data_IF_174803876502
#
_entry.id   IF_174803876502
#
_cell.length_a   1.000
_cell.length_b   1.000
_cell.length_c   1.000
_cell.angle_alpha   90.00
_cell.angle_beta   90.00
_cell.angle_gamma   90.00
#
_symmetry.space_group_name_H-M   'P 1'
#
loop_
_entity.id
_entity.type
_entity.pdbx_description
1 polymer ?
#
# COMPACT_ATOMS: atom_id res chain seq x y z
N UNK A 1 -19.36 9.53 -0.53
CA UNK A 1 -18.07 8.92 0.14
C UNK A 1 -16.49 8.91 0.10
N UNK A 2 -16.20 8.90 -1.43
CA UNK A 2 -15.03 8.87 -1.34
C UNK A 2 -14.25 10.31 -1.49
N UNK A 3 -15.42 11.44 -1.98
CA UNK A 3 -15.15 12.95 -1.79
C UNK A 3 -14.29 13.47 -0.49
N UNK A 4 -14.95 13.44 0.07
CA UNK A 4 -14.43 13.93 2.27
C UNK A 4 -12.96 13.26 2.60
N UNK A 5 -12.91 11.80 1.91
CA UNK A 5 -11.83 11.18 2.51
C UNK A 5 -10.50 12.15 3.10
N UNK A 6 -9.58 12.16 3.96
CA UNK A 6 -8.39 12.39 3.76
C UNK A 6 -6.95 11.41 2.79
N UNK A 7 -6.57 12.38 2.59
CA UNK A 7 -5.82 11.98 0.81
C UNK A 7 -4.54 11.15 1.40
N UNK A 8 -4.35 11.07 3.12
CA UNK A 8 -3.21 9.64 3.41
C UNK A 8 -4.36 8.02 3.94
N UNK A 9 -5.88 8.49 4.14
CA UNK A 9 -6.88 7.58 4.11
C UNK A 9 -6.77 7.34 2.90
N UNK A 10 -7.06 7.45 1.68
CA UNK A 10 -7.19 7.12 0.26
C UNK A 10 -6.04 6.26 -0.05
N UNK A 11 -5.14 6.84 0.14
CA UNK A 11 -3.34 6.57 -0.06
C UNK A 11 -3.68 5.18 0.23
N UNK A 12 -3.51 4.87 1.89
CA UNK A 12 -3.96 3.86 2.62
C UNK A 12 -4.96 2.54 2.32
N UNK A 13 -5.96 3.41 1.96
CA UNK A 13 -6.68 2.11 1.57
C UNK A 13 -6.52 1.49 -0.23
N UNK A 14 -5.62 2.52 -0.85
CA UNK A 14 -5.57 1.91 -1.99
C UNK A 14 -3.82 1.29 -1.53
N UNK A 15 -2.75 1.31 -1.34
CA UNK A 15 -2.02 0.27 -0.97
C UNK A 15 -2.35 -1.08 0.39
N UNK A 16 -3.63 -0.49 0.91
CA UNK A 16 -3.74 -1.64 1.72
C UNK A 16 -4.56 -2.69 0.57
N UNK A 17 -5.33 -2.05 -0.26
CA UNK A 17 -5.83 -2.92 -1.07
C UNK A 17 -5.19 -3.88 -1.96
N UNK A 18 -3.87 -3.19 -2.13
CA UNK A 18 -2.26 -3.57 -3.40
C UNK A 18 -2.19 -5.07 -2.36
N UNK A 19 -1.56 -4.61 -0.66
CA UNK A 19 -1.51 -5.80 -0.02
C UNK A 19 -2.33 -6.52 -0.02
N UNK A 20 -3.65 -6.48 0.54
CA UNK A 20 -4.57 -7.61 0.90
C UNK A 20 -4.34 -8.22 -0.51
N UNK A 21 -4.58 -7.95 -1.33
CA UNK A 21 -4.52 -9.05 -2.81
C UNK A 21 -3.66 -9.50 -2.87
N UNK A 22 -2.37 -8.92 -2.40
CA UNK A 22 -1.17 -9.68 -2.69
C UNK A 22 -1.19 -11.10 -1.88
N UNK A 23 -1.71 -10.89 -0.28
CA UNK A 23 -2.10 -11.82 0.55
C UNK A 23 -2.98 -13.04 0.09
N UNK A 24 -4.10 -12.64 -0.80
CA UNK A 24 -4.95 -13.60 -0.89
C UNK A 24 -4.65 -14.05 -2.17
N UNK A 25 -3.35 -13.76 -3.26
CA UNK A 25 -2.99 -14.92 -4.15
C UNK A 25 -2.33 -15.55 -3.51
N UNK A 26 -1.08 -15.08 -2.09
CA UNK A 26 -0.18 -15.85 -1.92
C UNK A 26 -0.99 -17.11 -0.74
N UNK A 27 -1.83 -16.82 -0.80
CA UNK A 27 -2.44 -17.75 0.43
C UNK A 27 -3.24 -18.21 -0.71
N UNK A 28 -3.90 -18.39 -1.87
CA UNK A 28 -4.40 -19.22 -2.91
C UNK A 28 -3.61 -20.16 -3.56
N UNK A 29 -2.35 -19.65 -3.84
CA UNK A 29 -1.13 -19.91 -4.27
C UNK A 29 -0.57 -21.32 -3.30
N UNK A 30 0.02 -21.23 -1.92
CA UNK A 30 0.21 -21.95 -1.22
C UNK A 30 -1.16 -23.25 -1.05
N UNK A 31 -2.30 -22.83 -0.54
CA UNK A 31 -3.36 -23.80 -0.59
C UNK A 31 -3.06 -24.85 -1.68
N UNK A 32 -2.83 -23.90 -2.86
CA UNK A 32 -3.19 -24.80 -4.24
C UNK A 32 -1.57 -25.83 -4.26
N UNK A 33 -0.60 -25.21 -3.67
CA UNK A 33 0.71 -26.11 -4.14
C UNK A 33 0.71 -27.52 -3.27
N UNK A 34 0.11 -26.72 -1.66
CA UNK A 34 -0.43 -27.96 -0.66
C UNK A 34 -0.92 -29.20 -1.16
N UNK A 35 -1.77 -28.67 -2.04
CA UNK A 35 -2.99 -29.82 -2.27
C UNK A 35 -2.23 -30.50 -3.34
N UNK A 36 -1.63 -29.93 -4.63
CA UNK A 36 -0.91 -30.81 -5.72
C UNK A 36 0.48 -31.57 -4.85
N UNK A 37 1.16 -31.15 -3.96
CA UNK A 37 2.22 -31.55 -2.92
C UNK A 37 1.57 -32.65 -2.58
N UNK A 38 0.21 -32.39 -1.95
CA UNK A 38 -0.18 -34.18 -1.51
C UNK A 38 -0.81 -35.07 -2.86
N UNK A 39 -1.62 -34.54 -3.60
CA UNK A 39 -1.38 -35.79 -5.05
C UNK A 39 -0.39 -36.37 -5.11
N UNK A 40 1.19 -36.00 -5.38
CA UNK A 40 2.00 -36.11 -5.87
C UNK A 40 2.88 -37.64 -4.81
N UNK A 41 2.42 -37.04 -3.48
CA UNK A 41 2.96 -37.51 -2.02
C UNK A 41 1.90 -39.06 -2.06
N UNK A 42 0.84 -38.95 -2.27
CA UNK A 42 0.26 -40.14 -2.64
C UNK A 42 0.60 -41.17 -3.77
N UNK A 43 0.72 -40.41 -5.10
CA UNK A 43 1.36 -41.69 -6.22
C UNK A 43 2.83 -41.90 -5.71
N UNK A 44 3.52 -40.87 -5.26
CA UNK A 44 4.88 -41.37 -5.05
C UNK A 44 5.47 -42.56 -3.96
N UNK A 45 4.90 -42.55 -2.79
CA UNK A 45 4.46 -43.15 -1.48
C UNK A 45 3.67 -43.90 -0.96
N UNK A 46 2.56 -44.06 -2.14
CA UNK A 46 1.31 -45.05 -1.85
C UNK A 46 1.00 -46.16 -3.11
N UNK A 47 0.83 -45.44 -3.76
CA UNK A 47 0.16 -45.97 -5.47
C UNK A 47 1.48 -46.90 -6.27
N UNK A 48 2.48 -46.16 -6.29
CA UNK A 48 3.79 -46.24 -7.13
C UNK A 48 4.37 -47.94 -6.03
N UNK A 49 5.03 -47.59 -5.07
CA UNK A 49 4.73 -49.29 -3.97
C UNK A 49 4.04 -50.04 -4.13
N UNK A 50 2.88 -49.63 -4.03
CA UNK A 50 1.79 -51.10 -4.01
C UNK A 50 1.96 -51.93 -5.72
N UNK A 51 2.05 -51.06 -6.73
CA UNK A 51 1.95 -51.52 -7.83
C UNK A 51 3.21 -52.64 -8.39
N UNK A 52 4.42 -51.88 -7.55
CA UNK A 52 5.75 -52.32 -7.83
C UNK A 52 5.48 -54.29 -6.79
N UNK A 53 5.58 -53.88 -5.48
CA UNK A 53 5.57 -55.21 -4.65
C UNK A 53 4.09 -56.47 -5.17
N UNK A 54 2.54 -55.75 -6.07
CA UNK A 54 2.18 -56.86 -6.90
C UNK A 54 3.32 -57.75 -8.41
N UNK A 55 3.96 -56.51 -8.55
CA UNK A 55 4.71 -57.00 -9.82
C UNK A 55 6.08 -58.20 -9.26
N UNK A 56 6.52 -57.89 -7.92
CA UNK A 56 7.49 -58.41 -6.92
C UNK A 56 6.59 -59.90 -7.11
N UNK A 57 5.83 -60.17 -6.79
CA UNK A 57 5.17 -61.01 -6.48
C UNK A 57 5.37 -62.35 -7.84
N UNK A 58 5.47 -61.56 -8.99
CA UNK A 58 5.43 -62.83 -10.70
C UNK A 58 6.84 -62.61 -10.39
N UNK A 59 7.83 -61.83 -10.07
CA UNK A 59 9.29 -62.03 -10.59
C UNK A 59 10.06 -63.21 -8.98
N UNK A 60 9.25 -62.93 -8.44
CA UNK A 60 10.20 -63.83 -7.00
C UNK A 60 9.32 -65.50 -7.24
N UNK A 61 8.17 -65.28 -7.73
CA UNK A 61 7.42 -66.29 -8.43
C UNK A 61 8.02 -67.24 -9.57
N UNK A 62 8.93 -66.75 -10.71
CA UNK A 62 9.78 -67.23 -11.25
C UNK A 62 10.81 -67.32 -10.81
N UNK A 63 11.42 -66.85 -9.76
CA UNK A 63 12.66 -67.06 -9.24
C UNK A 63 12.87 -68.05 -8.17
N UNK A 64 11.28 -68.50 -8.18
CA UNK A 64 11.02 -70.19 -6.74
C UNK A 64 10.68 -70.99 -8.15
N UNK A 65 10.55 -71.02 -9.14
CA UNK A 65 9.99 -71.85 -10.27
C UNK A 65 11.57 -72.13 -11.32
N UNK A 66 12.80 -71.00 -11.24
CA UNK A 66 13.79 -71.25 -11.35
C UNK A 66 14.62 -72.78 -10.19
N UNK A 67 14.69 -72.01 -9.15
CA UNK A 67 15.07 -72.64 -7.81
C UNK A 67 14.58 -75.15 -8.18
N UNK A 68 13.18 -74.66 -8.06
CA UNK A 68 12.43 -75.60 -8.52
C UNK A 68 13.35 -76.90 -9.29
N UNK A 69 13.47 -75.89 -10.48
CA UNK A 69 13.92 -76.65 -11.57
C UNK A 69 15.30 -77.46 -11.04
N UNK A 70 16.34 -75.97 -11.22
CA UNK A 70 17.53 -76.46 -10.88
C UNK A 70 17.69 -78.06 -9.74
N UNK A 71 16.55 -77.46 -8.85
CA UNK A 71 16.54 -79.13 -8.16
C UNK A 71 16.30 -80.40 -8.78
N UNK A 72 15.21 -80.49 -9.70
CA UNK A 72 15.15 -81.04 -10.62
C UNK A 72 16.02 -81.67 -11.09
N UNK A 73 17.28 -81.02 -11.71
CA UNK A 73 18.21 -81.17 -13.07
C UNK A 73 19.78 -81.49 -12.16
N UNK A 74 19.57 -80.99 -11.00
CA UNK A 74 20.40 -81.24 -10.43
C UNK A 74 20.96 -82.87 -9.45
N UNK A 75 22.45 -83.62 -9.92
CA UNK A 75 22.64 -84.83 -9.48
C UNK A 75 23.31 -84.64 -8.05
N UNK A 76 23.79 -83.31 -7.40
CA UNK A 76 24.26 -82.96 -6.00
C UNK A 76 23.42 -82.95 -5.19
N UNK A 77 22.86 -83.72 -3.87
CA UNK A 77 21.98 -83.21 -2.99
C UNK A 77 22.80 -82.22 -1.98
N UNK A 78 23.99 -81.79 -2.27
CA UNK A 78 23.84 -80.12 -2.10
C UNK A 78 23.37 -78.76 -2.11
N UNK A 79 23.70 -79.42 -3.53
CA UNK A 79 23.39 -78.11 -4.81
C UNK A 79 21.71 -78.56 -4.30
N UNK A 80 20.76 -79.54 -4.49
CA UNK A 80 19.29 -79.71 -4.43
C UNK A 80 18.89 -78.37 -2.56
N UNK A 81 19.57 -79.24 -1.93
CA UNK A 81 19.45 -78.57 -0.57
C UNK A 81 19.53 -76.99 -0.47
N UNK A 82 20.38 -76.88 -1.10
CA UNK A 82 20.76 -75.11 -1.28
C UNK A 82 19.58 -74.81 -2.33
N UNK A 83 19.15 -74.90 -3.29
CA UNK A 83 17.86 -74.70 -4.03
C UNK A 83 16.57 -74.79 -3.30
N UNK A 84 16.62 -75.61 -2.24
CA UNK A 84 14.82 -75.68 -1.27
C UNK A 84 15.00 -75.05 -0.40
N UNK A 85 16.35 -74.47 0.26
CA UNK A 85 16.33 -72.82 0.90
C UNK A 85 15.90 -71.99 0.47
N UNK A 86 16.78 -71.90 -0.75
CA UNK A 86 16.34 -70.82 -1.92
C UNK A 86 15.14 -70.19 -2.36
N UNK A 87 14.56 -71.71 -2.47
CA UNK A 87 12.33 -71.43 -2.31
C UNK A 87 12.15 -71.11 -1.03
N UNK A 88 12.35 -71.67 0.21
CA UNK A 88 11.52 -71.07 1.11
C UNK A 88 12.02 -70.11 1.45
N UNK A 89 13.18 -69.56 1.57
CA UNK A 89 13.61 -67.97 1.67
C UNK A 89 12.67 -67.04 1.12
N UNK A 90 12.53 -67.55 -0.47
CA UNK A 90 11.91 -66.21 -1.38
C UNK A 90 10.67 -66.85 -1.03
N UNK A 91 9.96 -67.60 -0.68
CA UNK A 91 8.55 -68.04 0.19
C UNK A 91 8.35 -66.92 1.37
N UNK A 92 8.91 -67.22 2.02
CA UNK A 92 9.19 -66.10 3.15
C UNK A 92 8.66 -65.05 2.77
N UNK A 93 9.47 -63.91 2.20
CA UNK A 93 9.73 -62.91 1.89
C UNK A 93 8.55 -62.64 0.75
N UNK A 94 8.23 -63.46 -0.04
CA UNK A 94 6.73 -63.22 -0.59
C UNK A 94 5.60 -63.45 0.49
N UNK A 95 5.82 -64.10 1.34
CA UNK A 95 4.64 -64.00 2.30
C UNK A 95 4.32 -62.63 2.67
N UNK A 96 5.78 -62.19 3.22
CA UNK A 96 6.02 -60.59 3.68
C UNK A 96 4.98 -59.51 2.72
N UNK A 97 5.60 -59.44 1.81
CA UNK A 97 4.97 -58.79 0.40
C UNK A 97 3.65 -58.53 0.53
N UNK A 98 2.81 -60.26 0.74
CA UNK A 98 1.41 -60.34 0.48
C UNK A 98 0.56 -59.68 1.68
N UNK A 99 1.22 -60.19 2.80
CA UNK A 99 0.67 -59.58 4.46
C UNK A 99 0.56 -57.80 3.83
N UNK A 100 1.91 -57.43 3.80
CA UNK A 100 2.01 -55.74 3.55
C UNK A 100 1.05 -55.16 2.47
N UNK A 101 0.58 -55.50 1.41
CA UNK A 101 -0.05 -55.57 0.50
C UNK A 101 -1.52 -55.60 0.84
N UNK A 102 -1.90 -56.30 1.74
CA UNK A 102 -3.25 -56.88 2.16
C UNK A 102 -3.31 -55.80 3.42
N UNK A 103 -2.55 -55.25 3.86
CA UNK A 103 -2.59 -54.24 5.35
C UNK A 103 -2.74 -52.49 4.65
N UNK A 104 -1.98 -52.37 3.32
CA UNK A 104 -2.24 -51.06 2.96
C UNK A 104 -3.39 -50.95 1.58
N UNK A 105 -3.97 -51.99 1.19
CA UNK A 105 -4.80 -52.04 0.02
C UNK A 105 -6.46 -52.11 1.07
N UNK A 106 -6.84 -50.79 0.75
CA UNK A 106 -8.00 -50.74 1.38
C UNK A 106 -9.81 -50.70 0.28
N UNK A 107 -9.42 -50.36 -1.06
CA UNK A 107 -10.37 -50.41 -2.16
C UNK A 107 -10.38 -51.44 -2.46
N UNK A 108 -12.25 -52.02 -2.32
CA UNK A 108 -12.92 -53.20 -2.49
C UNK A 108 -12.38 -54.09 -4.05
N UNK A 109 -12.25 -53.17 -5.02
CA UNK A 109 -11.77 -54.35 -5.87
C UNK A 109 -10.27 -54.63 -5.40
N UNK A 110 -9.44 -53.95 -5.02
CA UNK A 110 -8.11 -53.96 -4.47
C UNK A 110 -7.84 -55.39 -3.51
N UNK A 111 -9.42 -55.34 -2.62
CA UNK A 111 -9.46 -55.61 -1.46
C UNK A 111 -10.01 -57.97 -2.45
N UNK A 112 -10.64 -57.66 -3.01
CA UNK A 112 -10.95 -58.70 -3.94
C UNK A 112 -9.85 -59.63 -4.92
N UNK A 113 -9.27 -58.53 -5.65
CA UNK A 113 -7.55 -59.10 -6.12
C UNK A 113 -6.91 -59.90 -5.37
N UNK A 114 -6.90 -58.79 -4.19
CA UNK A 114 -5.70 -59.74 -2.86
C UNK A 114 -6.14 -60.79 -2.37
N UNK A 115 -7.36 -61.17 -2.19
CA UNK A 115 -8.09 -62.39 -1.88
C UNK A 115 -7.36 -63.76 -3.06
N UNK A 116 -7.59 -63.23 -4.52
CA UNK A 116 -7.34 -63.95 -5.36
C UNK A 116 -6.02 -64.42 -5.10
N UNK A 117 -5.25 -63.51 -4.76
CA UNK A 117 -3.79 -63.61 -4.66
C UNK A 117 -3.62 -64.60 -3.10
N UNK A 118 -3.97 -64.60 -2.20
CA UNK A 118 -4.13 -65.34 -1.32
C UNK A 118 -4.16 -66.69 -1.51
N UNK A 119 -5.31 -66.58 -1.96
CA UNK A 119 -6.07 -67.92 -2.18
C UNK A 119 -4.87 -68.93 -3.24
N UNK A 120 -4.71 -68.43 -4.28
CA UNK A 120 -3.50 -69.15 -5.36
C UNK A 120 -2.29 -69.16 -4.74
N UNK A 121 -1.88 -68.30 -3.95
CA UNK A 121 -0.73 -68.48 -2.95
C UNK A 121 -0.49 -69.98 -2.38
N UNK A 122 -1.79 -70.08 -1.80
CA UNK A 122 -1.79 -71.39 -0.87
C UNK A 122 -1.79 -72.23 -1.60
N UNK A 123 -2.09 -72.74 -2.52
CA UNK A 123 -2.52 -73.69 -3.83
C UNK A 123 -1.01 -73.75 -4.37
N UNK A 124 0.00 -72.15 -4.86
CA UNK A 124 0.46 -72.60 -5.38
C UNK A 124 1.91 -73.07 -4.32
N UNK A 125 1.87 -72.56 -2.64
CA UNK A 125 2.55 -73.71 -2.15
C UNK A 125 2.43 -74.49 -2.06
N UNK A 126 1.46 -75.11 -1.45
CA UNK A 126 1.25 -76.47 -1.31
C UNK A 126 1.81 -77.47 -2.49
N UNK A 127 1.41 -76.64 -4.04
CA UNK A 127 2.20 -77.64 -4.85
C UNK A 127 3.71 -77.53 -5.25
N UNK A 128 3.91 -76.98 -4.96
CA UNK A 128 5.41 -76.77 -4.50
C UNK A 128 5.92 -77.68 -3.34
N UNK A 129 5.48 -77.55 -2.46
CA UNK A 129 5.59 -78.81 -1.62
C UNK A 129 5.48 -80.53 -2.08
N UNK A 130 4.27 -80.92 -2.96
CA UNK A 130 4.30 -82.09 -3.40
C UNK A 130 5.39 -82.41 -4.52
N UNK A 131 5.94 -81.03 -5.40
CA UNK A 131 7.03 -80.86 -6.02
C UNK A 131 8.09 -81.74 -4.99
N UNK A 132 9.10 -80.56 -4.28
CA UNK A 132 9.97 -81.07 -3.27
C UNK A 132 9.64 -82.21 -3.07
N UNK A 133 8.85 -83.07 -2.54
CA UNK A 133 8.47 -84.24 -1.80
C UNK A 133 8.71 -85.47 -2.90
N UNK A 134 8.35 -85.67 -4.52
CA UNK A 134 8.37 -85.71 -5.48
C UNK A 134 10.18 -85.82 -6.04
N UNK A 135 10.27 -85.05 -5.84
CA UNK A 135 12.30 -84.84 -6.34
C UNK A 135 13.03 -85.27 -5.10
N UNK A 136 13.03 -84.98 -3.85
CA UNK A 136 13.68 -86.00 -2.73
C UNK A 136 13.51 -87.42 -2.69
N UNK A 137 12.29 -87.75 -3.29
CA UNK A 137 11.92 -89.10 -3.40
C UNK A 137 12.43 -90.12 -4.28
N UNK A 138 13.13 -89.01 -4.90
CA UNK A 138 13.95 -89.43 -6.65
C UNK A 138 12.73 -89.68 -7.72
N UNK A 139 11.94 -89.49 -7.91
CA UNK A 139 10.69 -89.60 -8.54
C UNK A 139 10.89 -88.71 -9.80
N UNK A 140 11.66 -88.82 -10.55
CA UNK A 140 11.98 -87.55 -11.52
C UNK A 140 11.00 -87.69 -12.32
N UNK A 141 10.26 -88.19 -13.15
CA UNK A 141 9.99 -88.92 -14.14
C UNK A 141 7.83 -88.28 -13.45
N UNK A 142 7.56 -88.72 -12.27
CA UNK A 142 6.43 -87.85 -11.61
C UNK A 142 6.89 -86.51 -11.23
N UNK A 143 8.12 -85.90 -10.85
CA UNK A 143 7.94 -84.61 -10.71
C UNK A 143 7.87 -83.71 -11.65
N UNK A 144 8.65 -84.45 -13.01
CA UNK A 144 8.26 -83.96 -14.55
C UNK A 144 7.04 -83.87 -14.87
N UNK A 145 6.21 -84.83 -15.09
CA UNK A 145 4.98 -84.94 -14.85
C UNK A 145 4.18 -83.63 -14.39
N UNK A 146 4.44 -84.20 -12.73
CA UNK A 146 3.26 -83.38 -11.94
C UNK A 146 3.66 -81.42 -12.37
N UNK A 147 5.10 -81.18 -12.92
CA UNK A 147 5.52 -80.21 -13.03
C UNK A 147 4.93 -79.42 -14.01
N UNK A 148 4.58 -80.27 -15.11
CA UNK A 148 4.08 -79.98 -16.34
C UNK A 148 2.16 -79.64 -16.29
N UNK A 149 1.72 -80.62 -15.47
CA UNK A 149 0.35 -80.72 -15.22
C UNK A 149 -0.49 -80.02 -14.80
N UNK A 150 0.42 -79.87 -13.34
CA UNK A 150 -0.51 -79.20 -12.00
C UNK A 150 0.58 -78.36 -11.63
N UNK A 151 1.22 -77.92 -11.65
CA UNK A 151 2.02 -76.92 -10.87
C UNK A 151 2.42 -75.51 -11.75
N UNK A 152 2.98 -75.98 -13.12
CA UNK A 152 2.28 -74.74 -13.95
C UNK A 152 1.22 -73.95 -13.96
N UNK A 153 0.05 -75.01 -14.63
CA UNK A 153 -1.23 -74.02 -14.12
C UNK A 153 -1.37 -73.67 -12.70
N UNK A 154 -0.98 -73.71 -12.07
CA UNK A 154 -1.27 -73.19 -11.09
C UNK A 154 -0.61 -71.62 -10.66
N UNK A 155 1.03 -71.89 -11.28
CA UNK A 155 1.65 -70.70 -11.07
C UNK A 155 1.15 -69.72 -12.11
N UNK A 156 0.80 -70.47 -13.31
CA UNK A 156 0.22 -69.15 -14.21
C UNK A 156 -0.81 -68.80 -13.58
N UNK A 157 -1.80 -69.26 -12.78
CA UNK A 157 -3.33 -68.95 -12.11
C UNK A 157 -2.98 -67.91 -11.27
N UNK A 158 -1.94 -68.22 -10.45
CA UNK A 158 -0.82 -67.44 -9.47
C UNK A 158 -0.53 -66.10 -9.75
N UNK A 159 -0.08 -66.07 -10.85
CA UNK A 159 1.06 -64.77 -11.70
C UNK A 159 0.17 -63.88 -12.55
N UNK A 160 -1.45 -64.90 -13.05
CA UNK A 160 -2.70 -63.89 -13.23
C UNK A 160 -3.13 -63.06 -12.11
N UNK A 161 -3.15 -63.58 -10.88
CA UNK A 161 -3.80 -62.63 -9.94
C UNK A 161 -3.06 -61.43 -9.88
N UNK A 162 -1.83 -61.56 -9.48
CA UNK A 162 -0.79 -60.62 -9.14
C UNK A 162 -0.97 -59.44 -10.13
N UNK A 163 -0.58 -60.15 -11.68
CA UNK A 163 -0.69 -58.95 -12.76
C UNK A 163 -2.22 -58.21 -12.86
N UNK A 164 -2.90 -58.91 -12.77
CA UNK A 164 -4.54 -58.18 -12.52
C UNK A 164 -4.61 -57.49 -11.03
N UNK A 165 -3.58 -57.40 -10.14
CA UNK A 165 -3.86 -56.44 -8.92
C UNK A 165 -2.69 -55.27 -9.28
N UNK A 166 -1.75 -55.72 -10.27
CA UNK A 166 -0.66 -54.75 -10.57
C UNK A 166 -0.91 -53.79 -11.24
N UNK A 167 -2.20 -54.21 -12.50
CA UNK A 167 -2.76 -53.49 -13.55
C UNK A 167 -3.63 -52.57 -13.04
N UNK A 168 -4.56 -53.15 -12.00
CA UNK A 168 -5.54 -52.37 -11.18
C UNK A 168 -4.88 -51.05 -10.46
N UNK A 169 -3.58 -51.34 -9.99
CA UNK A 169 -3.00 -50.18 -9.24
C UNK A 169 -2.48 -49.69 -9.83
N UNK A 170 -1.75 -50.03 -11.17
CA UNK A 170 -1.65 -48.94 -12.01
C UNK A 170 -2.15 -48.19 -13.10
N UNK A 171 -3.58 -48.28 -12.97
CA UNK A 171 -4.96 -47.89 -13.35
C UNK A 171 -4.98 -46.67 -12.77
N UNK A 172 -5.07 -47.23 -11.33
CA UNK A 172 -5.09 -45.97 -10.21
C UNK A 172 -4.21 -44.83 -9.93
N UNK A 173 -2.71 -45.52 -10.08
CA UNK A 173 -1.66 -44.47 -10.31
C UNK A 173 -1.92 -43.40 -11.66
N UNK A 174 -2.46 -44.00 -12.51
CA UNK A 174 -2.37 -43.24 -14.24
C UNK A 174 -3.64 -42.51 -14.01
N UNK A 175 -5.13 -42.88 -13.15
CA UNK A 175 -6.09 -42.12 -12.81
C UNK A 175 -5.43 -40.77 -11.82
N UNK A 176 -4.72 -40.95 -10.44
CA UNK A 176 -4.29 -40.25 -9.76
C UNK A 176 -3.37 -39.12 -10.58
N UNK A 177 -2.63 -39.42 -11.37
CA UNK A 177 -2.01 -38.83 -11.97
C UNK A 177 -2.61 -37.38 -12.76
N UNK A 178 -3.54 -38.14 -13.65
CA UNK A 178 -4.74 -37.20 -14.15
C UNK A 178 -5.24 -36.30 -13.55
N UNK A 179 -5.69 -36.72 -12.46
CA UNK A 179 -6.36 -35.94 -11.37
C UNK A 179 -5.48 -34.44 -10.69
N UNK A 180 -4.42 -35.36 -10.40
CA UNK A 180 -3.27 -33.93 -9.85
C UNK A 180 -2.89 -32.60 -10.99
N UNK A 181 -2.79 -33.36 -12.55
CA UNK A 181 -2.31 -32.59 -13.61
C UNK A 181 -3.50 -31.57 -13.78
N UNK A 182 -5.29 -32.13 -13.84
CA UNK A 182 -6.30 -31.02 -13.83
C UNK A 182 -6.36 -30.00 -12.81
N UNK A 183 -6.00 -30.36 -11.65
CA UNK A 183 -5.58 -30.17 -10.40
C UNK A 183 -4.95 -28.58 -10.58
N UNK A 184 -3.79 -28.95 -11.05
CA UNK A 184 -2.68 -28.50 -11.26
C UNK A 184 -3.05 -27.50 -12.77
N UNK A 185 -3.39 -27.27 -13.48
CA UNK A 185 -4.02 -26.21 -14.92
C UNK A 185 -5.48 -25.85 -14.02
N UNK A 186 -6.04 -26.28 -12.96
CA UNK A 186 -6.96 -25.85 -12.92
C UNK A 186 -6.58 -24.31 -11.37
N UNK A 187 -6.02 -24.76 -11.33
CA UNK A 187 -4.90 -24.22 -9.81
C UNK A 187 -4.08 -22.90 -10.39
N UNK A 188 -3.24 -23.45 -11.87
CA UNK A 188 -2.99 -22.22 -12.73
C UNK A 188 -3.83 -21.00 -13.07
N UNK A 189 -4.73 -21.50 -13.70
CA UNK A 189 -6.02 -20.90 -14.61
C UNK A 189 -6.67 -19.79 -13.43
N UNK A 190 -7.18 -20.26 -12.07
CA UNK A 190 -7.12 -19.48 -11.18
C UNK A 190 -6.35 -18.69 -10.44
N UNK A 191 -5.08 -18.85 -10.44
CA UNK A 191 -3.80 -17.63 -9.90
C UNK A 191 -4.06 -16.87 -11.37
N UNK A 192 -3.62 -17.25 -12.64
CA UNK A 192 -3.65 -16.58 -13.41
C UNK A 192 -4.71 -15.01 -13.39
N UNK A 193 -5.59 -15.60 -12.92
CA UNK A 193 -7.06 -14.75 -13.58
C UNK A 193 -7.35 -13.81 -12.30
N UNK A 194 -6.73 -14.75 -10.95
CA UNK A 194 -6.26 -13.67 -9.69
C UNK A 194 -5.32 -12.88 -9.98
N UNK A 195 -4.28 -12.67 -10.20
CA UNK A 195 -3.31 -11.57 -10.73
C UNK A 195 -4.14 -10.94 -12.05
N UNK A 196 -4.58 -11.15 -12.80
CA UNK A 196 -5.16 -10.29 -13.78
C UNK A 196 -6.62 -9.45 -13.08
N UNK A 197 -7.00 -9.98 -12.30
CA UNK A 197 -8.05 -9.23 -11.41
C UNK A 197 -7.33 -8.18 -10.58
N UNK A 198 -6.64 -8.68 -9.45
CA UNK A 198 -5.76 -8.25 -9.16
C UNK A 198 -4.90 -6.61 -9.71
N UNK A 199 -4.59 -6.83 -10.96
CA UNK A 199 -4.27 -5.98 -11.59
C UNK A 199 -4.94 -4.80 -12.05
N UNK A 200 -6.05 -5.10 -12.77
CA UNK A 200 -7.02 -4.53 -12.92
C UNK A 200 -7.76 -3.81 -11.78
N UNK A 201 -7.85 -4.52 -10.60
CA UNK A 201 -8.63 -3.32 -9.87
C UNK A 201 -7.57 -2.40 -9.06
N UNK A 202 -6.18 -2.62 -8.82
CA UNK A 202 -4.94 -1.58 -8.93
C UNK A 202 -5.35 -0.69 -9.84
N UNK A 203 -4.98 -0.68 -11.16
CA UNK A 203 -5.11 0.12 -11.80
C UNK A 203 -6.36 1.08 -11.99
N UNK A 204 -7.94 0.42 -11.64
CA UNK A 204 -8.79 0.79 -11.43
C UNK A 204 -8.66 2.15 -10.37
N UNK A 205 -8.22 1.46 -9.17
CA UNK A 205 -8.32 1.95 -7.90
C UNK A 205 -7.03 3.58 -7.70
N UNK A 206 -5.91 3.01 -8.79
CA UNK A 206 -4.94 4.15 -9.05
C UNK A 206 -5.54 5.44 -9.70
N UNK A 207 -6.24 4.82 -10.73
CA UNK A 207 -7.23 6.24 -11.84
C UNK A 207 -8.32 6.99 -10.42
N UNK A 208 -9.13 6.34 -9.83
CA UNK A 208 -9.91 7.08 -9.20
C UNK A 208 -9.23 7.98 -8.15
N UNK A 209 -8.12 7.26 -7.77
CA UNK A 209 -7.01 8.12 -6.50
C UNK A 209 -6.89 9.33 -7.24
N UNK A 210 -5.89 9.21 -8.25
CA UNK A 210 -5.68 10.19 -8.94
C UNK A 210 -6.41 11.09 -9.91
N UNK A 211 -7.27 10.75 -10.40
CA UNK A 211 -8.71 12.10 -10.97
C UNK A 211 -9.36 12.26 -9.80
N UNK A 212 -9.76 11.89 -8.39
CA UNK A 212 -10.11 12.45 -7.61
C UNK A 212 -9.28 13.47 -6.97
N UNK A 213 -8.28 13.60 -6.65
CA UNK A 213 -6.73 14.21 -6.37
C UNK A 213 -6.83 14.98 -7.19
N UNK A 214 -6.60 14.88 -8.44
CA UNK A 214 -6.64 15.96 -9.16
C UNK A 214 -7.50 16.99 -9.61
N UNK A 215 -8.82 16.17 -9.33
CA UNK A 215 -9.96 17.32 -9.08
C UNK A 215 -10.21 18.70 -7.67
N UNK A 216 -9.64 17.58 -6.90
CA UNK A 216 -9.72 18.44 -5.59
C UNK A 216 -8.41 19.46 -5.73
N UNK A 217 -7.53 19.34 -5.91
CA UNK A 217 -6.27 20.39 -6.24
C UNK A 217 -6.91 21.69 -7.80
N UNK A 218 -7.19 20.85 -8.74
CA UNK A 218 -7.90 21.71 -9.46
C UNK A 218 -6.52 21.74 -10.74
N UNK A 219 -5.44 21.37 -10.57
CA UNK A 219 -3.99 20.94 -11.13
C UNK A 219 -2.86 20.51 -10.60
N UNK A 220 -1.91 20.51 -11.11
CA UNK A 220 -0.54 19.76 -10.98
C UNK A 220 -0.48 20.50 -9.69
N UNK A 221 0.27 19.53 -8.57
CA UNK A 221 0.69 19.87 -7.14
C UNK A 221 1.83 21.14 -7.15
N UNK A 222 2.73 20.73 -8.46
CA UNK A 222 3.68 21.81 -7.97
C UNK A 222 3.20 22.91 -8.94
N UNK A 223 2.29 23.06 -9.57
CA UNK A 223 1.50 24.65 -10.51
C UNK A 223 1.27 25.28 -9.21
N UNK A 224 0.58 24.49 -8.10
CA UNK A 224 0.10 25.06 -7.09
C UNK A 224 0.80 25.77 -5.77
N UNK A 225 1.99 25.03 -5.51
CA UNK A 225 3.21 25.46 -5.43
C UNK A 225 3.92 26.68 -5.34
N UNK A 226 3.97 26.54 -6.80
CA UNK A 226 4.93 27.56 -7.67
C UNK A 226 3.83 29.21 -7.69
N UNK A 227 2.88 29.15 -7.26
CA UNK A 227 1.67 29.89 -7.70
C UNK A 227 1.74 30.71 -6.04
N UNK A 228 1.80 29.95 -4.83
CA UNK A 228 1.86 30.29 -3.65
C UNK A 228 3.22 30.80 -3.20
N UNK A 229 4.18 30.05 -3.89
CA UNK A 229 5.53 31.43 -3.87
C UNK A 229 5.95 32.29 -4.55
N UNK A 230 5.56 32.57 -5.59
CA UNK A 230 5.54 34.09 -6.10
C UNK A 230 4.82 34.78 -5.14
N UNK A 231 3.57 34.65 -4.90
CA UNK A 231 2.42 35.05 -3.65
C UNK A 231 3.44 35.30 -2.64
N UNK A 232 4.13 34.75 -2.24
CA UNK A 232 4.88 34.32 -1.19
C UNK A 232 5.96 35.73 -1.30
N UNK A 233 6.46 36.00 -2.24
CA UNK A 233 7.57 36.75 -2.46
C UNK A 233 6.96 38.34 -3.27
N UNK A 234 5.70 38.65 -2.68
CA UNK A 234 4.87 39.37 -3.20
C UNK A 234 4.45 39.73 -4.49
N UNK A 235 4.43 39.10 -5.05
CA UNK A 235 4.04 38.92 -6.92
C UNK A 235 2.75 38.47 -6.48
N UNK A 236 1.65 39.78 -6.92
CA UNK A 236 0.21 39.94 -6.74
C UNK A 236 -0.34 39.93 -8.60
N UNK A 237 0.46 39.76 -9.30
CA UNK A 237 0.62 40.13 -10.25
C UNK A 237 -0.08 38.87 -11.32
N UNK A 238 0.58 37.54 -10.70
CA UNK A 238 0.37 36.45 -11.11
C UNK A 238 -0.99 35.64 -11.31
N UNK A 239 -1.17 35.30 -12.63
CA UNK A 239 -2.39 34.88 -13.44
C UNK A 239 -2.71 33.50 -13.03
N UNK A 240 -3.54 33.07 -12.31
CA UNK A 240 -3.99 31.69 -12.02
C UNK A 240 -4.83 31.06 -12.89
N UNK A 241 -4.00 30.02 -13.69
CA UNK A 241 -4.81 29.78 -14.57
C UNK A 241 -5.43 28.46 -14.20
N UNK A 242 -6.82 28.48 -14.29
CA UNK A 242 -8.09 27.34 -13.78
C UNK A 242 -8.44 26.42 -14.93
N UNK A 243 -8.62 25.25 -14.27
CA UNK A 243 -9.12 24.33 -15.38
C UNK A 243 -11.04 24.47 -15.48
N UNK A 244 -11.30 24.92 -16.94
CA UNK A 244 -12.28 25.37 -17.07
C UNK A 244 -13.15 26.18 -16.08
N UNK A 245 -14.56 26.21 -15.81
CA UNK A 245 -15.35 26.30 -14.88
C UNK A 245 -14.96 25.72 -13.22
N UNK A 246 -13.79 25.48 -12.92
CA UNK A 246 -13.23 24.91 -11.38
C UNK A 246 -13.56 26.50 -10.31
N UNK A 247 -14.71 26.08 -9.89
CA UNK A 247 -14.76 27.31 -8.54
C UNK A 247 -14.39 26.31 -7.18
N UNK A 248 -13.78 25.31 -6.95
CA UNK A 248 -13.80 24.78 -5.82
C UNK A 248 -12.60 24.56 -4.97
N UNK A 249 -11.73 24.19 -6.14
CA UNK A 249 -10.50 23.45 -5.79
C UNK A 249 -9.51 24.53 -5.17
N UNK A 250 -7.97 23.93 -4.51
CA UNK A 250 -7.40 24.40 -3.97
C UNK A 250 -6.78 25.70 -5.32
N UNK A 251 -6.87 25.49 -6.37
CA UNK A 251 -6.04 26.96 -7.38
C UNK A 251 -7.08 27.75 -7.35
N UNK A 252 -8.47 27.30 -7.42
CA UNK A 252 -9.35 28.02 -7.33
C UNK A 252 -9.74 29.24 -6.08
N UNK A 253 -9.27 28.67 -4.86
CA UNK A 253 -9.37 29.17 -3.90
C UNK A 253 -8.10 30.20 -3.64
N UNK A 254 -6.83 29.59 -4.37
CA UNK A 254 -5.68 30.36 -4.45
C UNK A 254 -5.73 31.78 -5.40
N UNK A 255 -6.57 31.53 -6.65
CA UNK A 255 -6.90 32.62 -7.55
C UNK A 255 -7.77 33.63 -6.59
N UNK A 256 -9.10 33.36 -5.95
CA UNK A 256 -9.29 34.23 -5.25
C UNK A 256 -8.53 35.03 -3.91
N UNK A 257 -7.75 34.81 -3.66
CA UNK A 257 -6.70 34.90 -2.74
C UNK A 257 -5.86 35.79 -3.24
N UNK A 258 -5.47 35.45 -4.25
CA UNK A 258 -4.03 36.52 -5.15
C UNK A 258 -5.53 37.74 -5.64
N UNK A 259 -6.11 37.51 -6.10
CA UNK A 259 -7.37 38.82 -6.49
C UNK A 259 -7.69 39.52 -5.03
N UNK A 260 -8.16 38.94 -4.21
CA UNK A 260 -7.82 39.92 -2.72
C UNK A 260 -7.02 40.65 -2.32
N UNK A 261 -5.76 39.93 -2.48
CA UNK A 261 -4.88 40.41 -1.85
C UNK A 261 -4.16 41.62 -2.59
N UNK A 262 -4.45 41.52 -4.09
CA UNK A 262 -3.67 42.70 -5.05
C UNK A 262 -4.97 43.64 -5.16
N UNK A 263 -6.46 43.76 -4.89
CA UNK A 263 -7.25 44.55 -4.66
C UNK A 263 -7.22 45.46 -3.09
N UNK A 264 -6.56 44.82 -2.11
CA UNK A 264 -6.48 45.23 -1.23
C UNK A 264 -4.70 45.98 -0.99
N UNK A 265 -4.08 45.53 -1.64
CA UNK A 265 -2.76 46.21 -2.14
C UNK A 265 -3.07 47.67 -2.65
N UNK A 266 -4.51 47.73 -4.00
CA UNK A 266 -4.71 48.63 -4.52
C UNK A 266 -4.96 50.06 -3.88
N UNK A 267 -5.94 49.17 -2.88
CA UNK A 267 -6.92 50.06 -1.58
C UNK A 267 -5.61 51.09 -0.98
N UNK A 268 -4.90 49.96 -0.26
CA UNK A 268 -3.29 50.75 0.36
C UNK A 268 -2.99 52.00 -0.26
N UNK A 269 -2.04 51.40 -1.59
CA UNK A 269 -1.75 52.04 -2.34
C UNK A 269 -2.29 53.62 -2.93
N UNK A 270 -4.04 53.57 -3.04
CA UNK A 270 -4.50 54.72 -3.09
C UNK A 270 -4.82 55.65 -1.73
N UNK A 271 -4.76 54.62 -0.90
CA UNK A 271 -5.03 55.72 0.76
C UNK A 271 -3.42 56.20 1.28
N UNK A 272 -2.20 55.53 0.70
CA UNK A 272 -1.21 55.81 0.47
C UNK A 272 -0.67 57.30 -0.25
N UNK A 273 -1.48 56.98 -1.28
CA UNK A 273 -1.62 58.51 -2.18
C UNK A 273 -1.70 59.34 -1.84
N UNK A 274 -3.27 58.84 -1.51
CA UNK A 274 -3.74 60.27 -0.65
C UNK A 274 -3.81 61.03 0.40
N UNK A 275 -2.80 60.17 1.46
CA UNK A 275 -1.91 60.61 2.14
C UNK A 275 -0.99 61.21 2.22
N UNK A 276 -0.33 61.49 1.25
CA UNK A 276 0.85 61.93 0.64
C UNK A 276 0.44 63.42 0.16
N UNK A 277 -0.29 63.45 -0.53
CA UNK A 277 -1.17 64.53 -1.46
C UNK A 277 -1.94 65.90 0.05
N UNK A 278 -2.27 64.89 1.11
CA UNK A 278 -2.82 65.60 2.07
C UNK A 278 -1.87 65.98 3.34
N UNK A 279 -0.46 65.32 3.09
CA UNK A 279 0.80 65.66 3.43
C UNK A 279 1.08 67.19 3.03
N UNK A 280 0.82 67.16 1.89
CA UNK A 280 1.61 68.38 1.33
C UNK A 280 0.66 69.49 1.51
N UNK A 281 -0.37 68.97 1.52
CA UNK A 281 -1.16 70.04 1.74
C UNK A 281 -1.51 70.82 3.02
N UNK A 282 -1.26 69.98 4.43
CA UNK A 282 -0.77 70.68 5.18
C UNK A 282 0.49 71.12 5.90
N UNK A 283 1.24 70.65 4.63
CA UNK A 283 2.57 71.51 4.66
C UNK A 283 2.29 72.96 4.27
N UNK A 284 2.21 72.87 3.13
CA UNK A 284 1.95 74.54 2.58
C UNK A 284 0.81 75.56 3.38
N UNK A 285 0.06 74.66 3.80
CA UNK A 285 -0.86 75.14 4.77
C UNK A 285 0.29 75.88 6.27
N UNK A 286 0.62 74.98 6.74
CA UNK A 286 1.44 75.46 8.01
C UNK A 286 2.67 76.38 7.60
N UNK A 287 3.20 76.59 6.15
CA UNK A 287 4.06 77.47 5.42
C UNK A 287 3.28 79.00 5.72
N UNK A 288 1.88 78.88 4.94
CA UNK A 288 0.88 79.54 5.09
C UNK A 288 0.91 80.47 6.40
N UNK A 289 0.36 79.84 7.27
CA UNK A 289 0.56 79.61 8.80
C UNK A 289 1.43 80.43 9.54
N UNK A 290 2.57 80.20 8.93
CA UNK A 290 3.70 80.78 10.03
C UNK A 290 4.07 82.11 9.29
N UNK A 291 3.94 82.23 7.77
CA UNK A 291 4.34 83.61 7.13
C UNK A 291 2.92 84.45 8.26
N UNK A 292 1.63 84.34 7.92
CA UNK A 292 0.77 84.99 8.68
C UNK A 292 0.70 85.40 9.94
N UNK A 293 1.43 84.40 10.75
CA UNK A 293 1.97 84.61 12.05
C UNK A 293 2.78 85.54 12.44
N UNK A 294 4.03 85.46 11.11
CA UNK A 294 5.09 86.71 11.15
C UNK A 294 4.54 88.21 10.73
N UNK A 295 3.63 88.17 9.63
CA UNK A 295 2.71 89.58 9.59
C UNK A 295 2.46 89.49 10.82
N UNK A 296 1.70 89.16 11.33
CA UNK A 296 0.72 89.31 12.74
C UNK A 296 1.65 89.78 13.66
N UNK A 297 2.90 89.00 14.08
CA UNK A 297 3.99 89.41 14.99
C UNK A 297 4.84 91.13 14.77
N UNK A 298 4.86 91.57 13.29
CA UNK A 298 5.19 92.97 12.74
C UNK A 298 3.64 94.03 13.58
N UNK A 299 2.58 93.72 12.64
CA UNK A 299 1.33 94.30 13.21
C UNK A 299 1.79 94.59 14.72
N UNK A 300 1.70 93.43 15.30
CA UNK A 300 1.83 93.57 16.99
C UNK A 300 2.77 94.41 17.25
N UNK A 301 3.71 94.17 16.82
CA UNK A 301 5.06 95.32 17.17
C UNK A 301 4.73 96.64 16.69
N UNK A 302 4.31 96.76 15.54
CA UNK A 302 3.65 98.44 15.38
C UNK A 302 2.78 99.06 16.39
N UNK A 303 1.58 97.90 16.60
CA UNK A 303 0.80 99.06 17.52
C UNK A 303 1.32 98.85 18.69
N UNK A 304 2.55 98.11 19.44
CA UNK A 304 2.67 98.12 20.42
C UNK A 304 3.38 99.39 20.35
N UNK A 305 4.48 99.74 19.34
CA UNK A 305 5.11 101.30 19.29
C UNK A 305 4.06 102.35 19.22
N UNK A 306 3.42 102.55 18.34
CA UNK A 306 1.92 103.23 18.61
C UNK A 306 1.27 103.70 20.09
N UNK A 307 1.09 102.53 21.09
CA UNK A 307 1.14 102.66 22.45
C UNK A 307 2.22 103.49 22.96
N UNK A 308 3.29 102.97 22.94
CA UNK A 308 4.54 103.70 23.48
C UNK A 308 4.19 105.22 22.93
N UNK A 309 4.32 105.64 21.62
CA UNK A 309 4.07 106.91 21.30
C UNK A 309 2.99 107.56 21.65
N UNK A 310 1.48 106.94 21.92
CA UNK A 310 0.60 107.40 22.74
C UNK A 310 0.56 108.05 23.59
N UNK A 311 1.50 106.74 24.89
CA UNK A 311 1.33 107.02 26.21
C UNK A 311 2.83 107.97 26.52
N UNK A 312 3.66 108.17 25.23
CA UNK A 312 4.26 109.64 25.43
C UNK A 312 3.59 110.88 25.07
N UNK A 313 2.74 110.66 24.12
CA UNK A 313 2.11 111.43 24.02
C UNK A 313 0.98 112.57 25.17
N UNK A 314 0.29 111.29 26.02
CA UNK A 314 -0.32 111.45 26.79
C UNK A 314 0.39 112.37 28.01
N UNK A 315 1.68 111.71 28.24
CA UNK A 315 2.65 112.19 29.39
C UNK A 315 2.83 113.77 28.89
N UNK A 316 3.39 113.57 27.66
CA UNK A 316 3.53 115.32 27.49
C UNK A 316 2.14 116.03 27.32
N UNK A 317 1.18 115.98 27.04
CA UNK A 317 -0.29 116.51 27.31
C UNK A 317 -0.46 116.51 28.76
N UNK A 318 -0.13 115.58 29.40
CA UNK A 318 -0.38 116.08 31.32
C UNK A 318 0.73 117.10 31.63
N UNK A 319 1.71 116.77 30.95
CA UNK A 319 2.70 118.16 31.25
C UNK A 319 2.57 119.31 31.04
N UNK A 320 2.01 119.11 29.66
CA UNK A 320 1.65 120.62 28.84
C UNK A 320 0.19 121.31 29.98
N UNK A 321 -0.85 120.58 30.43
CA UNK A 321 -1.64 120.61 31.42
C UNK A 321 -1.24 121.40 32.80
N UNK A 322 -0.19 120.27 33.05
CA UNK A 322 0.92 121.00 34.56
C UNK A 322 1.30 122.48 34.37
N UNK A 323 2.15 122.74 33.41
CA UNK A 323 2.61 123.64 32.99
C UNK A 323 1.19 125.27 32.35
N UNK A 324 -0.02 124.71 32.23
CA UNK A 324 -1.01 125.76 31.67
C UNK A 324 -1.22 125.83 33.06
N UNK A 325 -1.81 124.89 34.06
CA UNK A 325 -2.16 125.25 35.27
C UNK A 325 -1.21 125.91 35.77
N UNK A 326 -0.11 126.07 36.34
CA UNK A 326 0.49 126.64 36.37
C UNK A 326 0.77 128.47 36.34
N UNK A 327 1.00 128.52 34.53
CA UNK A 327 0.51 129.63 34.24
C UNK A 327 -0.68 130.19 34.55
N UNK A 328 -1.94 129.30 34.62
CA UNK A 328 -3.12 129.80 35.04
C UNK A 328 -3.32 130.49 36.63
N UNK A 329 -2.52 130.20 37.47
CA UNK A 329 -2.58 130.32 38.68
C UNK A 329 -1.63 131.53 38.88
N UNK A 330 -0.30 131.31 37.94
CA UNK A 330 0.70 132.40 37.97
C UNK A 330 -0.32 133.83 37.75
N UNK A 331 -0.98 133.95 36.24
CA UNK A 331 -1.95 135.17 36.08
C UNK A 331 -2.91 135.21 36.85
N UNK A 332 -3.90 134.57 37.62
CA UNK A 332 -4.75 134.54 38.57
C UNK A 332 -3.61 135.35 39.64
N UNK A 333 -2.52 135.16 40.39
CA UNK A 333 -1.63 135.56 40.80
C UNK A 333 -1.59 137.39 40.69
N UNK A 334 -1.02 136.98 39.60
CA UNK A 334 -0.90 138.55 39.09
C UNK A 334 -2.00 139.59 38.86
N UNK A 335 -3.03 138.84 38.44
CA UNK A 335 -4.54 139.45 38.19
C UNK A 335 -5.07 140.18 39.60
N UNK A 336 -4.59 139.30 40.71
CA UNK A 336 -4.91 139.61 41.82
C UNK A 336 -3.81 140.83 42.50
N UNK A 337 -2.26 140.59 42.51
CA UNK A 337 -1.58 141.74 42.26
C UNK A 337 -2.25 143.15 41.77
N UNK A 338 -2.36 143.12 40.49
CA UNK A 338 -2.98 144.17 39.86
C UNK A 338 -4.44 144.80 40.01
N UNK A 339 -4.83 144.21 40.93
CA UNK A 339 -6.28 144.65 41.49
C UNK A 339 -5.93 145.09 42.67
N UNK A 340 -5.18 144.63 43.70
CA UNK A 340 -4.35 145.43 44.65
C UNK A 340 -3.26 146.53 44.39
N UNK A 341 -3.10 146.45 42.68
CA UNK A 341 -2.27 148.19 42.49
C UNK A 341 -3.38 148.84 42.12
N UNK A 342 -4.38 148.60 41.74
CA UNK A 342 -5.32 149.19 41.39
C UNK A 342 -6.24 150.08 42.76
N UNK A 343 -6.60 149.03 43.46
CA UNK A 343 -7.09 149.56 45.28
C UNK A 343 -6.00 150.42 45.56
N UNK A 344 -4.71 150.46 45.53
CA UNK A 344 -3.50 151.38 46.08
C UNK A 344 -3.53 152.80 45.40
N UNK A 345 -4.67 152.84 44.40
CA UNK A 345 -4.52 153.99 43.40
C UNK A 345 -5.63 154.69 43.38
N UNK A 346 -6.84 154.36 43.79
CA UNK A 346 -7.90 155.02 43.89
C UNK A 346 -8.26 155.22 45.83
#
# INVERSE_FOLDING_TARGET
MFQNMKVATKLALGFGLVVALMLLISFIGITRMAHLNESLRLVGEERWPRANMATDIVVNSNTIGIALRNMMLSNSRDDMQRQKEAVLETRQLLGGVVEKLKEVIQNPKGKELMQQIIENRQRYVAGQEKLIGLIEAGDSEGARNYLNTELRPILRTYQASANALAKFQGELLDQGVKEAQETYESARTLMIASVVAALVLAVIAALLIIRGLSRQLGGEPFYAADIARQVANGDMTVEVELRGNDTTSLLAAMKDMVQKLSATLGEVRTAADSLAACSEEVSATSQTLAQGSSEQAASLEETTASIEQMSASIGQNTDNAKVTDGIASKSAGNATDGGQAVRATV
#
